data_IF_451339961364
#
_entry.id   IF_451339961364
#
_cell.length_a   1.000
_cell.length_b   1.000
_cell.length_c   1.000
_cell.angle_alpha   90.00
_cell.angle_beta   90.00
_cell.angle_gamma   90.00
#
_symmetry.space_group_name_H-M   'P 1'
#
loop_
_entity.id
_entity.type
_entity.pdbx_description
1 polymer ?
#
# COMPACT_ATOMS: atom_id res chain seq x y z
N UNK A 1 -12.41 2.94 -19.13
CA UNK A 1 -11.96 4.05 -19.08
C UNK A 1 -10.81 3.10 -17.76
N UNK A 2 -10.88 2.63 -16.95
CA UNK A 2 -10.32 1.96 -15.76
C UNK A 2 -9.71 0.64 -16.14
N UNK A 3 -9.74 0.25 -17.56
CA UNK A 3 -8.93 -0.95 -17.93
C UNK A 3 -7.34 -0.71 -18.56
N UNK A 4 -7.03 0.60 -18.94
CA UNK A 4 -5.55 1.04 -19.40
C UNK A 4 -4.54 1.00 -18.20
N UNK A 5 -3.26 0.50 -18.68
CA UNK A 5 -2.39 0.67 -17.94
C UNK A 5 -2.31 1.98 -16.87
N UNK A 6 -2.56 2.98 -17.63
CA UNK A 6 -2.29 4.61 -16.92
C UNK A 6 -3.71 4.78 -16.15
N UNK A 7 -4.49 4.34 -16.65
CA UNK A 7 -6.02 4.38 -15.99
C UNK A 7 -6.09 3.81 -14.72
N UNK A 8 -5.69 2.34 -13.94
CA UNK A 8 -5.46 1.32 -13.29
C UNK A 8 -4.44 1.90 -12.07
N UNK A 9 -3.56 2.85 -12.62
CA UNK A 9 -2.57 3.12 -11.70
C UNK A 9 -2.73 4.77 -11.13
N UNK A 10 -3.34 5.30 -11.74
CA UNK A 10 -4.44 6.84 -11.37
C UNK A 10 -5.16 6.09 -10.47
N UNK A 11 -6.37 5.31 -10.72
CA UNK A 11 -7.14 5.05 -9.79
C UNK A 11 -6.69 4.39 -8.62
N UNK A 12 -5.42 3.75 -8.87
CA UNK A 12 -4.71 2.97 -7.39
C UNK A 12 -4.25 4.15 -6.71
N UNK A 13 -3.45 5.22 -7.44
CA UNK A 13 -3.13 6.42 -6.20
C UNK A 13 -3.89 7.23 -5.94
N UNK A 14 -5.42 7.32 -6.66
CA UNK A 14 -6.52 8.10 -6.05
C UNK A 14 -7.26 7.56 -4.99
N UNK A 15 -7.36 6.34 -4.70
CA UNK A 15 -7.69 5.24 -3.80
C UNK A 15 -6.50 5.04 -2.48
N UNK A 16 -5.45 4.79 -3.26
CA UNK A 16 -4.27 4.94 -1.89
C UNK A 16 -4.18 6.32 -1.23
N UNK A 17 -4.54 7.37 -2.00
CA UNK A 17 -4.50 9.14 -1.12
C UNK A 17 -5.40 9.21 -0.58
N UNK A 18 -6.95 8.75 -0.62
CA UNK A 18 -8.00 8.91 0.20
C UNK A 18 -7.72 7.56 1.24
N UNK A 19 -7.46 6.62 1.40
CA UNK A 19 -7.30 5.49 2.25
C UNK A 19 -6.39 6.30 3.35
N UNK A 20 -5.04 7.14 2.56
CA UNK A 20 -4.45 7.56 4.01
C UNK A 20 -4.92 8.81 4.30
N UNK A 21 -5.51 9.97 3.85
CA UNK A 21 -6.44 11.13 4.40
C UNK A 21 -7.48 10.54 5.30
N UNK A 22 -8.17 9.33 5.04
CA UNK A 22 -9.44 8.52 6.36
C UNK A 22 -8.61 8.14 7.47
N UNK A 23 -7.62 7.60 7.35
CA UNK A 23 -6.93 7.20 8.31
C UNK A 23 -6.04 8.17 9.09
N UNK A 24 -5.50 9.16 8.52
CA UNK A 24 -4.68 10.50 8.72
C UNK A 24 -5.67 11.07 10.10
N UNK A 25 -7.32 11.49 9.16
CA UNK A 25 -7.98 12.12 9.86
C UNK A 25 -8.55 11.86 10.84
N UNK A 26 -8.77 9.99 11.40
CA UNK A 26 -9.55 9.37 12.34
C UNK A 26 -8.33 9.15 13.07
N UNK A 27 -6.73 9.14 13.06
CA UNK A 27 -5.89 9.04 14.19
C UNK A 27 -5.35 10.40 14.70
N UNK A 28 -6.02 11.33 13.98
CA UNK A 28 -6.04 12.55 15.00
C UNK A 28 -7.39 12.91 15.49
N UNK A 29 -8.29 12.54 15.23
CA UNK A 29 -9.38 12.71 15.78
C UNK A 29 -9.60 12.16 17.14
N UNK A 30 -9.25 10.93 17.22
CA UNK A 30 -9.01 9.93 18.09
C UNK A 30 -7.98 9.48 19.19
N UNK A 31 -6.64 10.09 18.64
CA UNK A 31 -5.59 10.07 19.35
C UNK A 31 -5.09 8.63 19.16
N UNK A 32 -5.30 7.97 19.02
CA UNK A 32 -5.04 6.57 19.18
C UNK A 32 -3.64 6.57 17.87
N UNK A 33 -2.66 6.12 18.78
CA UNK A 33 -1.11 5.60 18.76
C UNK A 33 -1.22 4.53 17.69
N UNK A 34 -2.06 3.51 17.57
CA UNK A 34 -2.30 2.56 16.67
C UNK A 34 -2.45 2.73 15.50
N UNK A 35 -3.22 4.13 15.25
CA UNK A 35 -4.02 4.02 13.98
C UNK A 35 -2.68 5.00 13.39
N UNK A 36 -2.16 5.96 13.98
CA UNK A 36 -0.94 7.16 13.79
C UNK A 36 0.21 5.80 13.30
N UNK A 37 0.53 4.45 13.72
CA UNK A 37 1.17 3.58 13.69
C UNK A 37 0.96 3.31 11.66
N UNK A 38 -0.89 2.92 11.90
CA UNK A 38 -1.03 2.65 10.75
C UNK A 38 -0.90 3.52 9.31
N UNK A 39 -1.29 4.81 9.74
CA UNK A 39 -1.42 5.72 8.62
C UNK A 39 0.62 6.09 8.23
N UNK A 40 0.94 5.85 8.98
CA UNK A 40 2.88 5.80 8.32
C UNK A 40 3.14 4.95 7.60
N UNK A 41 2.58 3.46 7.98
CA UNK A 41 2.71 2.65 7.11
C UNK A 41 1.77 2.99 5.63
N UNK A 42 0.37 3.32 6.05
CA UNK A 42 0.40 3.86 4.50
C UNK A 42 0.76 5.54 4.02
N UNK A 43 1.98 6.13 4.34
CA UNK A 43 2.63 7.15 3.71
C UNK A 43 3.64 6.32 3.12
N UNK A 44 4.26 4.98 3.26
CA UNK A 44 5.48 4.37 2.72
C UNK A 44 4.14 4.05 1.19
N UNK A 45 2.88 3.49 1.54
CA UNK A 45 2.59 2.87 0.42
C UNK A 45 2.02 4.13 -0.67
N UNK A 46 2.16 5.13 -0.09
CA UNK A 46 1.69 5.99 -0.87
C UNK A 46 2.98 6.65 -2.18
N UNK A 47 4.33 6.48 -1.47
CA UNK A 47 5.72 6.73 -1.82
C UNK A 47 5.77 5.53 -2.98
N UNK A 48 4.96 3.80 -2.92
CA UNK A 48 5.66 2.96 -3.45
C UNK A 48 4.41 2.84 -4.59
N UNK A 49 3.55 3.43 -4.64
CA UNK A 49 2.27 3.85 -5.58
C UNK A 49 2.70 4.73 -6.26
N UNK A 50 3.12 5.99 -6.00
CA UNK A 50 3.84 6.93 -6.74
C UNK A 50 4.83 7.10 -7.76
N UNK A 51 6.15 5.78 -6.97
CA UNK A 51 7.13 5.11 -8.03
C UNK A 51 6.55 4.04 -9.03
N UNK A 52 5.37 3.25 -8.57
CA UNK A 52 4.44 2.69 -9.64
C UNK A 52 4.09 3.59 -10.98
N UNK A 53 3.46 4.66 -10.81
CA UNK A 53 2.29 5.85 -11.70
C UNK A 53 3.79 6.07 -12.43
N UNK A 54 4.79 7.13 -11.88
CA UNK A 54 5.84 7.58 -12.60
C UNK A 54 6.40 6.63 -13.60
N UNK A 55 6.48 5.41 -12.83
CA UNK A 55 7.37 4.17 -13.67
C UNK A 55 6.08 4.03 -15.09
N UNK A 56 4.88 3.86 -14.70
CA UNK A 56 4.13 3.62 -15.91
C UNK A 56 4.07 4.74 -17.08
N UNK A 57 3.98 6.18 -16.22
CA UNK A 57 4.05 6.64 -17.54
C UNK A 57 5.61 6.78 -18.13
N UNK A 58 6.25 6.43 -18.11
CA UNK A 58 7.92 6.44 -19.07
C UNK A 58 7.75 5.73 -19.39
N UNK A 59 7.00 4.29 -18.84
CA UNK A 59 7.21 3.24 -20.16
C UNK A 59 5.77 3.04 -20.72
N UNK A 60 5.11 4.01 -20.73
CA UNK A 60 4.25 3.90 -22.00
C UNK A 60 4.35 4.53 -22.78
N UNK A 61 5.68 5.88 -22.62
CA UNK A 61 6.50 6.63 -23.69
C UNK A 61 6.85 5.50 -24.88
N UNK A 62 7.00 5.77 -25.98
CA UNK A 62 7.09 5.63 -27.60
C UNK A 62 8.54 5.05 -27.34
N UNK A 63 9.20 4.40 -28.16
CA UNK A 63 11.01 4.47 -28.45
C UNK A 63 11.29 5.89 -29.41
N UNK A 64 12.54 6.33 -28.61
CA UNK A 64 13.27 7.26 -28.96
C UNK A 64 14.55 6.83 -29.21
N UNK A 65 15.47 8.03 -29.71
CA UNK A 65 16.89 8.06 -30.33
C UNK A 65 17.69 7.37 -29.11
N UNK A 66 17.47 7.68 -27.64
CA UNK A 66 18.75 7.44 -26.52
C UNK A 66 17.68 5.96 -26.44
N UNK A 67 16.38 5.31 -26.55
CA UNK A 67 16.24 3.99 -26.15
C UNK A 67 15.14 3.43 -27.11
N UNK A 68 16.19 2.56 -28.13
CA UNK A 68 15.69 2.26 -29.14
C UNK A 68 14.60 1.04 -29.25
N UNK A 69 14.91 0.31 -28.43
CA UNK A 69 14.25 -0.62 -27.64
C UNK A 69 12.84 -0.44 -26.87
N UNK A 70 12.79 1.06 -26.68
CA UNK A 70 11.41 1.47 -25.59
C UNK A 70 11.49 1.39 -24.09
N UNK A 71 10.94 2.25 -23.65
CA UNK A 71 10.85 2.25 -22.23
C UNK A 71 10.50 1.32 -20.98
N UNK A 72 10.15 -0.14 -22.14
CA UNK A 72 9.05 -0.93 -21.31
C UNK A 72 9.82 -1.54 -20.09
N UNK A 73 11.09 -1.36 -20.24
CA UNK A 73 11.81 -1.99 -19.17
C UNK A 73 11.84 -1.05 -17.55
N UNK A 74 11.19 -0.06 -17.64
CA UNK A 74 11.14 0.74 -16.89
C UNK A 74 10.18 0.30 -15.43
N UNK A 75 8.88 -0.61 -15.55
CA UNK A 75 8.15 -1.24 -15.33
C UNK A 75 9.23 -1.96 -13.91
N UNK A 76 9.55 -2.57 -14.36
CA UNK A 76 10.40 -3.38 -14.19
C UNK A 76 11.65 -3.27 -12.78
N UNK A 77 12.22 -2.22 -13.66
CA UNK A 77 13.01 -1.64 -11.85
C UNK A 77 12.24 -0.91 -11.70
N UNK A 78 11.18 0.12 -11.57
CA UNK A 78 10.45 0.00 -10.51
C UNK A 78 9.57 -0.83 -9.34
N UNK A 79 9.33 -2.07 -9.95
CA UNK A 79 8.37 -3.59 -9.23
C UNK A 79 10.05 -3.42 -8.59
N UNK A 80 11.10 -3.80 -8.62
CA UNK A 80 12.19 -4.41 -8.41
C UNK A 80 12.46 -3.19 -6.61
N UNK A 81 12.71 -1.95 -7.08
CA UNK A 81 12.26 -1.03 -6.48
C UNK A 81 11.39 -0.74 -5.50
N UNK A 82 10.05 -1.17 -5.89
CA UNK A 82 9.04 -1.14 -4.41
C UNK A 82 9.43 -2.80 -3.81
N UNK A 83 9.97 -3.82 -4.69
CA UNK A 83 10.19 -5.14 -3.77
C UNK A 83 11.03 -4.81 -2.52
N UNK A 84 12.13 -3.73 -2.74
CA UNK A 84 12.99 -3.37 -1.88
C UNK A 84 12.64 -2.75 -0.66
N UNK A 85 12.01 -1.78 -0.91
CA UNK A 85 10.87 -0.56 -0.18
C UNK A 85 9.99 -1.72 0.82
N UNK A 86 9.68 -2.86 -0.08
CA UNK A 86 8.84 -3.91 0.91
C UNK A 86 9.51 -4.76 1.77
N UNK A 87 9.99 -5.00 1.28
CA UNK A 87 11.37 -5.67 2.26
C UNK A 87 12.06 -5.33 3.42
N UNK A 88 12.51 -3.88 3.33
CA UNK A 88 12.54 -3.00 4.19
C UNK A 88 11.83 -2.41 4.93
N UNK A 89 10.57 -2.00 5.02
CA UNK A 89 8.89 -1.86 5.72
C UNK A 89 9.52 -3.16 6.50
N UNK A 90 9.15 -4.35 6.07
CA UNK A 90 8.53 -5.43 6.58
C UNK A 90 9.59 -6.06 7.68
N UNK A 91 10.67 -5.39 7.37
CA UNK A 91 11.89 -5.69 8.30
C UNK A 91 11.96 -4.63 9.58
N UNK A 92 11.34 -3.65 9.25
CA UNK A 92 10.81 -2.38 10.52
C UNK A 92 10.03 -2.84 11.36
N UNK A 93 9.19 -3.66 10.68
CA UNK A 93 7.74 -3.50 11.32
C UNK A 93 8.51 -4.67 12.27
N UNK A 94 8.61 -5.89 12.08
CA UNK A 94 8.91 -7.23 12.98
C UNK A 94 9.79 -6.47 13.54
N UNK A 95 11.01 -5.55 13.79
CA UNK A 95 11.44 -4.96 14.46
C UNK A 95 11.25 -4.42 15.49
N UNK A 96 10.06 -3.35 14.98
CA UNK A 96 9.44 -2.54 16.11
C UNK A 96 8.25 -3.87 16.87
N UNK A 97 7.70 -4.75 16.48
CA UNK A 97 6.60 -5.72 16.60
C UNK A 97 7.69 -6.69 17.88
N UNK A 98 8.77 -7.02 17.43
CA UNK A 98 9.74 -7.65 19.23
C UNK A 98 9.49 -6.82 20.01
N UNK A 99 10.19 -5.41 19.82
CA UNK A 99 10.71 -4.36 20.42
C UNK A 99 9.30 -3.99 21.33
N UNK A 100 8.09 -3.46 21.02
CA UNK A 100 6.86 -3.54 21.64
C UNK A 100 6.73 -4.67 21.81
N UNK A 101 6.48 -6.19 22.19
CA UNK A 101 6.80 -6.98 22.78
C UNK A 101 7.02 -6.87 24.24
N UNK A 102 8.74 -7.15 24.03
CA UNK A 102 10.09 -6.64 25.29
C UNK A 102 9.20 -5.51 26.44
N UNK A 103 8.62 -4.46 25.50
CA UNK A 103 8.69 -3.29 26.60
C UNK A 103 7.30 -3.41 27.05
N UNK A 104 6.42 -4.45 26.55
CA UNK A 104 5.02 -4.25 27.67
C UNK A 104 3.63 -2.91 27.03
N UNK A 105 4.25 -2.49 25.96
CA UNK A 105 3.20 -1.28 25.28
C UNK A 105 1.89 -2.08 25.22
N UNK A 106 1.44 -1.20 25.72
CA UNK A 106 -0.68 -1.51 25.47
C UNK A 106 -1.11 -1.17 24.49
N UNK A 107 -1.81 -1.80 23.50
CA UNK A 107 -2.41 -1.40 22.28
C UNK A 107 -3.34 -0.83 22.29
N UNK A 108 -3.76 0.57 22.42
CA UNK A 108 -5.35 0.98 22.81
C UNK A 108 -5.75 1.60 21.70
N UNK A 109 -6.52 0.50 21.49
CA UNK A 109 -7.26 1.25 20.00
C UNK A 109 -9.18 2.00 20.27
N UNK A 110 -9.75 2.94 20.03
CA UNK A 110 -11.08 3.58 20.35
C UNK A 110 -11.71 2.71 19.47
N UNK A 111 -13.20 2.94 20.46
CA UNK A 111 -13.79 1.89 19.76
C UNK A 111 -14.11 3.13 17.96
N UNK A 112 -14.12 4.10 17.66
CA UNK A 112 -14.06 4.84 16.62
C UNK A 112 -12.88 4.28 15.74
N UNK A 113 -12.06 4.28 16.27
CA UNK A 113 -10.30 3.03 15.40
C UNK A 113 -10.89 1.61 14.98
N UNK A 114 -11.14 1.04 15.54
CA UNK A 114 -11.86 -0.51 15.21
C UNK A 114 -12.63 -0.17 13.65
N UNK A 115 -13.40 0.51 13.84
CA UNK A 115 -14.81 1.11 12.73
C UNK A 115 -13.99 1.23 11.59
N UNK A 116 -13.09 2.37 11.41
CA UNK A 116 -12.08 3.04 10.45
C UNK A 116 -10.98 1.97 9.72
N UNK A 117 -10.55 0.89 11.26
CA UNK A 117 -10.10 -0.30 10.35
C UNK A 117 -10.31 -1.02 9.73
N UNK A 118 -11.65 -1.59 9.90
CA UNK A 118 -12.66 -2.41 9.69
C UNK A 118 -13.40 -1.63 7.87
N UNK A 119 -13.03 -0.64 8.11
CA UNK A 119 -13.77 -0.05 6.28
C UNK A 119 -12.29 0.02 5.63
N UNK A 120 -11.17 0.46 6.40
CA UNK A 120 -9.82 0.39 5.62
C UNK A 120 -9.27 -0.67 5.04
N UNK A 121 -9.61 -2.05 6.20
CA UNK A 121 -9.96 -3.54 5.40
C UNK A 121 -10.23 -3.64 4.55
N UNK A 122 -11.82 -3.41 4.12
CA UNK A 122 -13.15 -3.93 2.90
C UNK A 122 -12.35 -3.08 2.06
N UNK A 123 -12.08 -1.58 1.87
CA UNK A 123 -11.49 -1.06 0.75
C UNK A 123 -9.86 -1.50 0.20
N UNK A 124 -9.44 -1.90 1.45
CA UNK A 124 -8.11 -2.50 0.83
C UNK A 124 -7.97 -4.15 0.30
N UNK A 125 -9.14 -4.77 0.67
CA UNK A 125 -9.35 -5.75 -0.02
C UNK A 125 -10.34 -5.91 -1.59
N UNK A 126 -11.02 -4.64 -1.83
CA UNK A 126 -11.66 -4.61 -2.66
C UNK A 126 -10.50 -4.05 -3.98
N UNK A 127 -9.79 -2.87 -3.68
CA UNK A 127 -8.49 -2.04 -4.16
C UNK A 127 -7.65 -3.02 -4.48
N UNK A 128 -7.17 -4.53 -4.17
CA UNK A 128 -6.04 -5.34 -4.28
C UNK A 128 -6.77 -6.02 -5.31
N UNK A 129 -8.18 -6.38 -4.71
CA UNK A 129 -8.78 -7.33 -5.93
C UNK A 129 -8.75 -6.79 -7.10
N UNK A 130 -9.08 -5.77 -7.72
CA UNK A 130 -8.68 -5.08 -8.37
C UNK A 130 -7.97 -4.71 -9.04
N UNK A 131 -6.28 -4.04 -8.47
CA UNK A 131 -5.48 -3.95 -9.15
C UNK A 131 -4.46 -5.44 -9.48
N UNK A 132 -5.04 -6.64 -9.23
CA UNK A 132 -4.83 -7.84 -9.69
C UNK A 132 -5.41 -8.22 -10.42
N UNK A 133 -6.57 -7.98 -10.61
CA UNK A 133 -7.66 -8.44 -11.78
C UNK A 133 -6.63 -7.56 -13.21
N UNK A 134 -6.58 -6.48 -12.70
CA UNK A 134 -6.15 -5.20 -14.21
C UNK A 134 -4.63 -5.66 -14.45
N UNK A 135 -3.94 -5.80 -13.40
CA UNK A 135 -2.10 -6.16 -13.77
C UNK A 135 -1.87 -7.08 -14.21
N UNK A 136 -3.38 -8.61 -14.12
CA UNK A 136 -3.15 -8.92 -15.01
C UNK A 136 -3.62 -9.32 -16.68
N UNK A 137 -4.38 -8.29 -16.52
CA UNK A 137 -5.08 -8.04 -17.81
C UNK A 137 -4.09 -7.09 -18.82
N UNK A 138 -3.33 -6.51 -18.45
CA UNK A 138 -2.28 -5.26 -19.12
C UNK A 138 -0.81 -5.90 -18.81
N UNK A 139 -0.77 -6.62 -18.32
CA UNK A 139 0.78 -7.80 -17.58
C UNK A 139 1.68 -6.82 -17.16
N UNK A 140 1.41 -6.01 -15.95
CA UNK A 140 2.43 -5.24 -15.49
C UNK A 140 2.74 -5.65 -14.35
N UNK A 141 4.14 -5.85 -14.10
CA UNK A 141 4.40 -6.60 -12.56
C UNK A 141 4.71 -5.32 -11.54
N UNK A 142 4.52 -3.84 -12.16
CA UNK A 142 4.95 -2.55 -11.45
C UNK A 142 3.77 -2.58 -10.08
N UNK A 143 2.24 -3.00 -11.33
CA UNK A 143 1.04 -2.99 -11.20
C UNK A 143 0.58 -3.98 -10.00
N UNK A 144 1.15 -5.32 -9.85
CA UNK A 144 0.93 -6.40 -9.39
C UNK A 144 1.42 -6.49 -7.87
N UNK A 145 3.23 -5.83 -7.92
CA UNK A 145 3.64 -5.50 -6.81
C UNK A 145 2.90 -4.48 -5.38
N UNK A 146 2.13 -3.49 -6.41
CA UNK A 146 1.34 -2.96 -5.73
C UNK A 146 0.44 -3.30 -5.06
N UNK A 147 -0.36 -4.53 -6.08
CA UNK A 147 -1.39 -5.12 -5.58
C UNK A 147 -1.53 -5.82 -4.23
N UNK A 148 0.01 -6.51 -4.17
CA UNK A 148 -0.12 -7.51 -3.20
C UNK A 148 0.37 -7.06 -2.38
N UNK A 149 1.17 -6.00 -1.85
CA UNK A 149 1.60 -4.60 -1.17
C UNK A 149 0.11 -4.57 -0.16
N UNK A 150 -0.89 -3.74 -0.90
CA UNK A 150 -1.98 -3.25 -0.34
C UNK A 150 -3.10 -4.65 0.45
N UNK A 151 -2.49 -6.28 -0.14
CA UNK A 151 -2.89 -7.13 0.38
C UNK A 151 -2.54 -7.89 1.41
N UNK A 152 -0.95 -7.23 1.91
CA UNK A 152 0.11 -7.39 2.83
C UNK A 152 -0.45 -6.94 4.10
N UNK A 153 -1.12 -5.26 3.70
CA UNK A 153 -1.85 -4.72 4.74
C UNK A 153 -2.93 -4.81 5.36
N UNK A 154 -3.89 -5.50 4.64
CA UNK A 154 -5.30 -6.06 5.02
C UNK A 154 -4.91 -7.69 6.10
N UNK A 155 -3.36 -8.10 6.18
CA UNK A 155 -3.65 -9.29 6.70
C UNK A 155 -2.66 -8.56 8.28
N UNK A 156 -1.59 -7.22 8.26
CA UNK A 156 -1.29 -6.79 8.91
C UNK A 156 -2.72 -6.23 10.30
N UNK A 157 -3.51 -5.75 9.09
CA UNK A 157 -4.61 -4.92 9.97
C UNK A 157 -5.77 -5.96 10.29
N UNK A 158 -5.82 -7.04 9.83
CA UNK A 158 -6.28 -8.16 10.59
C UNK A 158 -5.72 -8.93 11.67
N UNK A 159 -4.50 -8.86 11.49
CA UNK A 159 -3.61 -9.44 12.58
C UNK A 159 -3.60 -8.75 13.88
N UNK A 160 -3.81 -7.09 13.92
CA UNK A 160 -4.07 -6.38 15.11
C UNK A 160 -5.43 -6.29 15.65
N UNK A 161 -6.66 -6.35 14.93
CA UNK A 161 -7.71 -6.76 15.28
C UNK A 161 -7.88 -7.64 16.23
N UNK A 162 -7.21 -9.32 15.21
CA UNK A 162 -7.39 -10.22 16.20
C UNK A 162 -6.79 -10.24 17.55
N UNK A 163 -5.53 -9.52 17.56
CA UNK A 163 -4.87 -9.04 18.91
C UNK A 163 -5.21 -8.47 20.07
N UNK A 164 -6.53 -7.48 19.72
CA UNK A 164 -7.27 -6.54 20.28
C UNK A 164 -8.56 -7.21 20.97
N UNK A 165 -8.92 -8.56 20.27
CA UNK A 165 -9.85 -9.57 20.88
C UNK A 165 -9.11 -10.12 21.79
N UNK A 166 -7.88 -10.48 21.73
CA UNK A 166 -7.48 -11.40 22.56
C UNK A 166 -6.96 -11.63 23.90
N UNK A 167 -6.97 -9.86 23.83
CA UNK A 167 -6.34 -8.95 25.27
C UNK A 167 -7.89 -8.77 25.73
#
# INVERSE_FOLDING_TARGET
MFSTKSGAAKLSLVIVVGLIVLKVVVAVVTGSISILAQATDSFLDLFAVSITVFSIRIAVKPADEEHPFGHGKAENIAAIVQAMLIFTAGGFIIYSAVRRITTGTTIELTQAGIGVMLVSIITSILLSRHLLKVSRAVDSIALQAVAHNIAADVYSAVAVLAGLIAI
#
